data_IF_912574859143
#
_entry.id   IF_912574859143
#
_cell.length_a   1.000
_cell.length_b   1.000
_cell.length_c   1.000
_cell.angle_alpha   90.00
_cell.angle_beta   90.00
_cell.angle_gamma   90.00
#
_symmetry.space_group_name_H-M   'P 1'
#
loop_
_entity.id
_entity.type
_entity.pdbx_description
1 polymer ?
#
# COMPACT_ATOMS: atom_id res chain seq x y z
N UNK A 1 -13.87 -20.08 5.11
CA UNK A 1 -13.12 -19.50 6.29
C UNK A 1 -13.82 -19.05 7.32
N UNK A 2 -13.34 -19.67 8.47
CA UNK A 2 -13.44 -19.88 10.00
C UNK A 2 -13.93 -18.29 10.31
N UNK A 3 -14.89 -17.43 10.34
CA UNK A 3 -15.22 -16.38 10.88
C UNK A 3 -14.75 -16.04 12.09
N UNK A 4 -14.66 -17.04 13.29
CA UNK A 4 -14.04 -16.33 14.45
C UNK A 4 -12.65 -16.64 14.63
N UNK A 5 -11.78 -16.10 13.29
CA UNK A 5 -10.77 -15.65 13.69
C UNK A 5 -10.49 -14.55 12.74
N UNK A 6 -11.15 -13.77 11.91
CA UNK A 6 -11.05 -12.63 11.11
C UNK A 6 -11.99 -11.48 11.72
N UNK A 7 -11.36 -10.13 11.53
CA UNK A 7 -12.13 -9.11 11.24
C UNK A 7 -12.74 -8.76 10.17
N UNK A 8 -13.81 -8.20 10.10
CA UNK A 8 -14.57 -7.47 9.09
C UNK A 8 -14.18 -6.04 8.32
N UNK A 9 -13.21 -6.13 7.55
CA UNK A 9 -13.04 -4.79 6.76
C UNK A 9 -14.15 -4.12 5.92
N UNK A 10 -15.01 -3.01 6.13
CA UNK A 10 -16.12 -2.55 5.22
C UNK A 10 -16.18 -0.90 5.76
N UNK A 11 -15.70 -0.09 4.73
CA UNK A 11 -16.11 1.39 4.14
C UNK A 11 -16.84 1.28 2.86
N UNK A 12 -16.68 2.69 2.10
CA UNK A 12 -16.92 3.13 0.71
C UNK A 12 -16.23 2.28 -0.36
N UNK A 13 -15.03 2.02 -0.68
CA UNK A 13 -14.56 1.43 -1.51
C UNK A 13 -14.21 0.02 -1.25
N UNK A 14 -13.96 -0.70 0.43
CA UNK A 14 -13.31 -1.68 0.25
C UNK A 14 -14.03 -2.77 1.16
N UNK A 15 -14.26 -3.75 1.10
CA UNK A 15 -14.80 -4.96 1.74
C UNK A 15 -13.60 -5.89 1.94
N UNK A 16 -13.54 -6.77 2.91
CA UNK A 16 -12.47 -7.64 3.17
C UNK A 16 -12.50 -8.10 4.71
N UNK A 17 -11.22 -8.58 5.05
CA UNK A 17 -11.11 -9.22 6.53
C UNK A 17 -9.10 -9.42 6.68
N UNK A 18 -9.23 -9.23 8.04
CA UNK A 18 -7.83 -8.99 8.54
C UNK A 18 -7.80 -10.31 9.59
N UNK A 19 -6.68 -11.30 9.05
CA UNK A 19 -6.31 -12.11 10.09
C UNK A 19 -6.22 -11.98 11.33
N UNK A 20 -6.90 -12.77 12.05
CA UNK A 20 -6.11 -12.56 13.63
C UNK A 20 -4.91 -13.59 13.87
N UNK A 21 -4.51 -14.06 13.39
CA UNK A 21 -2.94 -14.88 13.16
C UNK A 21 -2.16 -14.00 12.23
N UNK A 22 -1.41 -13.45 12.32
CA UNK A 22 -0.55 -12.38 12.89
C UNK A 22 -0.79 -10.99 12.49
N UNK A 23 -2.01 -10.74 12.85
CA UNK A 23 -2.86 -9.43 12.58
C UNK A 23 -2.46 -9.06 10.96
N UNK A 24 -2.74 -10.12 9.80
CA UNK A 24 -2.52 -9.90 8.26
C UNK A 24 -3.64 -9.15 7.90
N UNK A 25 -3.35 -8.08 6.94
CA UNK A 25 -4.29 -7.76 5.83
C UNK A 25 -3.94 -8.13 4.79
N UNK A 26 -5.13 -9.79 4.53
CA UNK A 26 -4.62 -10.39 3.82
C UNK A 26 -5.85 -10.55 2.88
N UNK A 27 -6.91 -9.99 2.88
CA UNK A 27 -8.33 -10.10 1.98
C UNK A 27 -8.98 -8.96 2.15
N UNK A 28 -8.74 -8.08 0.93
CA UNK A 28 -9.25 -6.73 0.35
C UNK A 28 -9.65 -7.31 -0.76
N UNK A 29 -11.05 -6.86 -1.40
CA UNK A 29 -11.60 -6.51 -2.19
C UNK A 29 -12.19 -4.79 -2.90
N UNK A 30 -12.19 -4.65 -3.37
CA UNK A 30 -12.60 -3.25 -4.24
C UNK A 30 -14.23 -2.85 -4.57
N UNK A 31 -14.90 -2.74 -3.92
CA UNK A 31 -16.48 -2.61 -4.09
C UNK A 31 -16.93 -2.04 -5.33
N UNK A 32 -16.30 -0.89 -5.97
CA UNK A 32 -16.63 -0.27 -7.26
C UNK A 32 -15.61 -0.79 -8.50
N UNK A 33 -15.27 -1.95 -8.24
CA UNK A 33 -14.59 -2.52 -9.59
C UNK A 33 -14.54 -3.76 -9.67
N UNK A 34 -15.37 -4.08 -10.70
CA UNK A 34 -15.91 -5.63 -11.30
C UNK A 34 -14.56 -6.16 -12.12
N UNK A 35 -14.52 -7.76 -12.05
CA UNK A 35 -13.94 -8.48 -13.14
C UNK A 35 -14.49 -8.80 -14.25
N UNK A 36 -15.40 -8.32 -14.18
CA UNK A 36 -16.51 -8.62 -16.13
C UNK A 36 -18.06 -7.21 -15.24
N UNK A 37 -17.98 -6.55 -16.78
CA UNK A 37 -18.87 -5.52 -16.90
C UNK A 37 -20.28 -6.23 -16.16
N UNK A 38 -20.97 -7.12 -16.96
CA UNK A 38 -22.32 -7.77 -16.89
C UNK A 38 -22.82 -8.52 -15.56
N UNK A 39 -21.86 -8.67 -14.32
CA UNK A 39 -22.50 -10.13 -13.58
C UNK A 39 -21.10 -10.24 -12.77
N UNK A 40 -19.88 -9.19 -12.58
CA UNK A 40 -18.45 -9.74 -12.01
C UNK A 40 -18.40 -9.75 -10.47
N UNK A 41 -18.02 -10.58 -9.73
CA UNK A 41 -17.42 -10.18 -8.23
C UNK A 41 -16.87 -9.38 -8.14
N UNK A 42 -16.83 -8.62 -7.13
CA UNK A 42 -15.45 -7.64 -6.44
C UNK A 42 -14.36 -8.17 -6.94
N UNK A 43 -13.41 -6.83 -7.49
CA UNK A 43 -11.78 -7.41 -7.86
C UNK A 43 -11.15 -8.20 -7.04
N UNK A 44 -10.78 -9.13 -6.22
CA UNK A 44 -10.00 -8.69 -5.08
C UNK A 44 -8.51 -9.05 -5.13
N UNK A 45 -8.19 -8.13 -4.64
CA UNK A 45 -6.65 -7.83 -4.70
C UNK A 45 -5.91 -7.96 -3.88
N UNK A 46 -6.21 -8.36 -2.38
CA UNK A 46 -5.09 -9.04 -1.24
C UNK A 46 -5.76 -10.28 -1.10
N UNK A 47 -4.92 -11.23 -1.25
CA UNK A 47 -5.28 -12.85 -0.78
C UNK A 47 -4.90 -13.24 0.49
N UNK A 48 -5.54 -14.28 0.80
CA UNK A 48 -4.36 -15.02 1.68
C UNK A 48 -3.68 -15.62 1.84
N UNK A 49 -2.90 -15.43 2.57
CA UNK A 49 -1.18 -16.22 2.50
C UNK A 49 -1.28 -17.48 2.47
N UNK A 50 -2.33 -18.10 2.79
CA UNK A 50 -2.10 -19.77 2.85
C UNK A 50 -2.94 -20.02 0.92
N UNK A 51 -3.03 -18.92 -0.04
CA UNK A 51 -3.58 -19.25 -1.26
C UNK A 51 -2.63 -19.21 -1.87
N UNK A 52 -2.21 -19.98 -3.12
CA UNK A 52 -1.41 -20.02 -4.42
C UNK A 52 -1.32 -18.00 -4.48
N UNK A 53 -2.06 -17.42 -4.82
CA UNK A 53 -2.10 -16.00 -4.34
C UNK A 53 -1.92 -15.28 -3.99
N UNK A 54 -1.62 -15.87 -2.68
CA UNK A 54 -1.08 -15.08 -1.47
C UNK A 54 -0.95 -13.73 -1.91
N UNK A 55 -1.61 -12.42 -1.55
CA UNK A 55 -1.03 -11.26 -1.10
C UNK A 55 -1.54 -10.52 -0.68
N UNK A 56 -0.34 -10.22 0.92
CA UNK A 56 -0.85 -9.95 1.73
C UNK A 56 0.40 -9.12 2.52
N UNK A 57 0.05 -8.11 3.73
CA UNK A 57 0.93 -6.91 4.50
C UNK A 57 0.74 -7.35 5.69
N UNK A 58 1.98 -7.33 6.39
CA UNK A 58 2.49 -7.53 7.64
C UNK A 58 2.99 -6.37 8.48
N UNK A 59 2.53 -6.10 9.54
CA UNK A 59 3.14 -4.89 10.50
C UNK A 59 3.93 -5.61 11.36
N UNK A 60 5.19 -5.36 12.32
CA UNK A 60 5.55 -5.78 13.40
C UNK A 60 6.69 -4.71 13.83
N UNK A 61 7.64 -5.58 15.08
CA UNK A 61 8.49 -5.54 15.11
C UNK A 61 9.63 -6.22 15.26
N UNK A 62 11.20 -6.24 15.15
CA UNK A 62 11.74 -6.94 15.37
C UNK A 62 13.05 -6.57 16.36
N UNK A 63 13.19 -7.07 16.80
CA UNK A 63 14.76 -6.96 17.91
C UNK A 63 16.16 -7.69 17.45
N UNK A 64 17.12 -7.04 17.62
CA UNK A 64 18.49 -7.42 17.71
C UNK A 64 18.79 -8.09 19.01
N UNK A 65 19.23 -9.30 18.84
CA UNK A 65 20.06 -10.43 19.58
C UNK A 65 18.84 -11.28 20.55
N UNK A 66 17.09 -10.91 19.89
CA UNK A 66 16.38 -12.33 20.05
C UNK A 66 16.07 -12.36 21.85
N UNK A 67 16.48 -10.77 22.50
CA UNK A 67 16.20 -11.22 23.78
C UNK A 67 14.70 -11.40 24.63
N UNK A 68 13.74 -11.21 23.71
CA UNK A 68 12.51 -11.16 24.15
C UNK A 68 11.78 -11.77 23.08
N UNK A 69 11.10 -12.55 23.46
CA UNK A 69 9.36 -12.44 22.84
C UNK A 69 8.48 -11.78 22.23
N UNK A 70 8.49 -11.64 20.83
CA UNK A 70 7.67 -10.82 19.92
C UNK A 70 7.10 -11.20 19.04
N UNK A 71 5.81 -10.93 18.87
CA UNK A 71 4.66 -11.55 18.06
C UNK A 71 4.87 -11.69 16.76
N UNK A 72 4.68 -13.05 16.01
CA UNK A 72 5.37 -13.18 14.81
C UNK A 72 4.05 -13.79 13.63
N UNK A 73 4.17 -13.74 12.51
CA UNK A 73 2.96 -14.29 11.52
C UNK A 73 2.19 -15.53 12.14
N UNK A 74 2.27 -16.17 13.21
CA UNK A 74 1.75 -17.17 13.64
C UNK A 74 1.54 -16.97 15.02
N UNK A 75 1.69 -15.95 15.37
CA UNK A 75 1.33 -15.30 16.67
C UNK A 75 -0.83 -15.03 16.77
N UNK A 76 -1.75 -15.41 17.35
CA UNK A 76 -2.72 -14.91 17.54
C UNK A 76 -2.97 -13.90 18.14
N UNK A 77 -3.63 -12.64 17.79
CA UNK A 77 -3.99 -11.85 18.50
C UNK A 77 -5.63 -11.54 19.04
N UNK A 78 -6.07 -11.02 20.13
CA UNK A 78 -6.84 -10.95 20.73
C UNK A 78 -7.94 -9.31 20.14
N UNK A 79 -8.88 -9.41 19.82
CA UNK A 79 -9.51 -8.12 19.82
C UNK A 79 -10.05 -7.39 20.57
N UNK A 80 -9.82 -6.29 21.20
CA UNK A 80 -10.08 -5.62 22.15
C UNK A 80 -11.49 -4.83 21.64
N UNK A 81 -12.63 -5.00 22.21
CA UNK A 81 -13.68 -3.81 21.78
C UNK A 81 -14.52 -4.47 20.93
N UNK A 82 -13.89 -3.80 19.52
CA UNK A 82 -15.00 -3.85 18.32
C UNK A 82 -14.18 -4.66 17.44
N UNK A 83 -14.70 -5.29 16.52
CA UNK A 83 -14.42 -6.60 15.52
C UNK A 83 -14.86 -6.22 14.22
N UNK A 84 -15.38 -4.97 13.41
CA UNK A 84 -15.33 -4.68 12.65
C UNK A 84 -14.75 -3.43 12.66
N UNK A 85 -14.05 -3.30 11.10
CA UNK A 85 -13.09 -1.98 10.86
C UNK A 85 -14.17 -1.40 9.67
N UNK A 86 -14.01 -0.15 9.93
CA UNK A 86 -14.37 0.97 9.00
C UNK A 86 -14.46 2.39 9.36
N UNK A 87 -14.23 3.29 8.30
CA UNK A 87 -14.02 4.77 8.64
C UNK A 87 -14.34 5.41 9.85
N UNK A 88 -15.48 4.83 10.84
CA UNK A 88 -15.59 5.58 12.21
C UNK A 88 -15.27 4.39 12.94
N UNK A 89 -14.77 3.59 12.80
CA UNK A 89 -14.67 1.93 14.03
C UNK A 89 -13.31 1.68 13.66
N UNK A 90 -12.49 2.25 14.30
CA UNK A 90 -10.91 1.52 14.82
C UNK A 90 -11.23 0.12 15.14
N UNK A 91 -9.94 -0.55 15.25
CA UNK A 91 -10.17 -1.91 15.53
C UNK A 91 -9.07 -2.16 16.49
N UNK A 92 -9.29 -2.45 17.50
CA UNK A 92 -7.28 -2.71 18.70
C UNK A 92 -7.76 -4.27 18.71
N UNK A 93 -6.07 -4.59 18.47
CA UNK A 93 -5.51 -5.87 18.83
C UNK A 93 -4.73 -5.98 19.90
N UNK A 94 -4.63 -7.15 20.44
CA UNK A 94 -3.62 -7.34 21.53
C UNK A 94 -3.09 -8.37 21.23
N UNK A 95 -1.56 -8.39 21.89
CA UNK A 95 -1.02 -9.79 22.18
C UNK A 95 -0.07 -9.68 23.52
N UNK A 96 0.09 -9.93 24.22
CA UNK A 96 0.88 -10.51 25.76
C UNK A 96 2.43 -11.49 25.28
N UNK A 97 3.83 -11.47 25.41
CA UNK A 97 4.74 -12.62 25.71
C UNK A 97 4.53 -13.09 26.99
N UNK A 98 3.45 -12.96 27.80
CA UNK A 98 3.20 -13.02 29.23
C UNK A 98 4.85 -13.62 30.36
N UNK A 99 5.51 -12.14 29.94
CA UNK A 99 6.75 -11.78 30.40
C UNK A 99 6.71 -10.33 30.48
N UNK A 100 5.37 -9.06 30.44
CA UNK A 100 5.17 -8.18 30.76
C UNK A 100 5.68 -7.41 29.92
N UNK A 101 5.67 -7.47 28.44
CA UNK A 101 5.40 -7.10 27.50
C UNK A 101 4.06 -7.08 26.78
N UNK A 102 3.33 -6.22 26.26
CA UNK A 102 2.23 -6.07 25.49
C UNK A 102 2.42 -5.26 24.46
N UNK A 103 2.14 -6.17 23.29
CA UNK A 103 1.97 -5.70 21.69
C UNK A 103 0.38 -5.36 21.39
N UNK A 104 0.55 -4.03 20.89
CA UNK A 104 -1.31 -3.55 20.53
C UNK A 104 -1.09 -2.77 19.61
N UNK A 105 -2.28 -3.15 18.60
CA UNK A 105 -1.76 -2.68 17.45
C UNK A 105 -3.38 -2.08 17.05
N UNK A 106 -3.81 -0.87 17.07
CA UNK A 106 -4.59 0.11 16.83
C UNK A 106 -4.91 -0.04 15.40
N UNK A 107 -6.03 -0.41 14.42
CA UNK A 107 -6.24 -0.08 12.94
C UNK A 107 -7.42 0.85 12.49
N UNK A 108 -7.00 1.68 11.83
CA UNK A 108 -7.67 2.54 11.35
C UNK A 108 -7.72 2.56 9.60
N UNK A 109 -8.89 2.83 9.06
CA UNK A 109 -8.96 3.29 7.25
C UNK A 109 -10.11 3.90 7.24
N UNK A 110 -9.88 4.83 6.66
CA UNK A 110 -10.52 6.14 5.91
C UNK A 110 -11.89 5.71 4.74
N UNK A 111 -12.26 6.60 4.46
CA UNK A 111 -13.41 6.53 3.75
C UNK A 111 -13.17 5.79 2.05
N UNK A 112 -11.77 5.57 1.95
CA UNK A 112 -10.99 5.24 0.72
C UNK A 112 -10.43 4.12 0.78
N UNK A 113 -8.81 4.42 0.68
CA UNK A 113 -7.96 2.81 0.64
C UNK A 113 -7.07 3.42 1.49
N UNK A 114 -6.69 4.11 2.48
CA UNK A 114 -5.80 4.65 3.31
C UNK A 114 -6.18 3.39 4.52
N UNK A 115 -4.76 3.01 5.28
CA UNK A 115 -5.12 2.24 6.54
C UNK A 115 -3.86 2.69 7.25
N UNK A 116 -4.38 3.11 8.11
CA UNK A 116 -3.36 3.65 9.35
C UNK A 116 -3.10 2.67 10.86
N UNK A 117 -1.53 2.63 10.26
CA UNK A 117 -1.47 1.23 11.98
C UNK A 117 -0.71 1.93 12.54
N UNK A 118 -1.35 1.97 13.87
CA UNK A 118 -0.16 2.56 15.58
C UNK A 118 0.03 1.46 15.96
N UNK A 119 1.40 1.09 16.29
CA UNK A 119 1.84 0.02 16.60
C UNK A 119 2.15 0.14 18.54
N UNK A 120 1.73 -0.09 18.95
CA UNK A 120 1.82 0.61 20.71
C UNK A 120 2.99 -0.98 21.45
N UNK A 121 4.04 -0.43 21.86
CA UNK A 121 4.54 -1.84 23.15
C UNK A 121 4.67 -0.71 24.24
N UNK A 122 3.75 -2.01 25.11
CA UNK A 122 3.78 -1.63 26.88
C UNK A 122 5.17 -2.21 27.14
N UNK A 123 6.55 -1.91 28.27
CA UNK A 123 7.31 -2.57 29.00
C UNK A 123 6.87 -2.68 30.38
N UNK A 124 6.66 -3.49 31.03
CA UNK A 124 5.60 -4.02 32.48
C UNK A 124 7.20 -4.51 32.93
N UNK A 125 8.25 -4.48 32.45
CA UNK A 125 9.30 -5.44 33.29
C UNK A 125 10.43 -4.12 33.55
N UNK A 126 11.37 -4.45 34.19
CA UNK A 126 12.31 -3.84 34.69
C UNK A 126 13.47 -3.46 34.19
N UNK A 127 13.66 -3.61 32.82
CA UNK A 127 14.14 -3.86 31.54
C UNK A 127 14.51 -2.77 30.51
N UNK A 128 14.95 -2.01 30.10
CA UNK A 128 14.70 -1.67 29.34
C UNK A 128 14.57 -2.37 27.92
N UNK A 129 13.92 -2.29 26.73
CA UNK A 129 13.71 -3.34 25.34
C UNK A 129 13.94 -1.82 24.49
N UNK A 130 14.60 -2.85 23.20
CA UNK A 130 15.10 -2.08 22.01
C UNK A 130 14.44 -2.87 20.83
N UNK A 131 13.27 -2.38 20.37
CA UNK A 131 12.66 -2.89 18.94
C UNK A 131 12.91 -2.49 17.47
N UNK A 132 13.14 -2.47 16.72
CA UNK A 132 12.92 -2.27 15.64
C UNK A 132 11.64 -2.14 14.52
N UNK A 133 10.96 -0.96 14.10
CA UNK A 133 9.43 -1.31 13.97
C UNK A 133 9.98 -1.24 12.23
N UNK A 134 8.74 -2.11 11.78
CA UNK A 134 9.20 -2.60 10.48
C UNK A 134 7.40 -3.18 9.62
N UNK A 135 7.07 -2.92 7.99
CA UNK A 135 5.96 -3.32 7.94
C UNK A 135 6.74 -3.93 6.35
N UNK A 136 6.22 -5.02 5.93
CA UNK A 136 6.55 -5.50 4.73
C UNK A 136 4.71 -6.13 3.61
N UNK A 137 4.85 -6.33 2.27
CA UNK A 137 4.08 -6.48 1.72
C UNK A 137 4.71 -7.71 1.03
N UNK A 138 3.89 -8.93 1.05
CA UNK A 138 4.11 -9.99 0.39
C UNK A 138 3.45 -10.90 -0.39
N UNK A 139 4.24 -10.76 -1.49
CA UNK A 139 3.27 -11.48 -2.94
C UNK A 139 3.90 -12.75 -3.36
N UNK A 140 3.14 -13.94 -3.32
CA UNK A 140 3.63 -15.55 -3.45
C UNK A 140 3.85 -15.68 -5.14
N UNK A 141 3.18 -14.76 -5.86
CA UNK A 141 3.89 -15.57 -7.30
C UNK A 141 3.57 -14.16 -8.59
N UNK A 142 4.06 -14.03 -9.26
CA UNK A 142 3.44 -12.87 -10.19
C UNK A 142 2.25 -13.16 -10.55
N UNK A 143 1.30 -12.15 -10.65
CA UNK A 143 0.07 -12.23 -11.44
C UNK A 143 0.27 -12.98 -12.87
N UNK A 144 -0.69 -13.44 -13.40
CA UNK A 144 -1.07 -14.50 -14.48
C UNK A 144 -1.08 -13.35 -15.81
N UNK A 145 -1.47 -12.22 -15.64
CA UNK A 145 -1.98 -11.33 -16.76
C UNK A 145 -1.26 -10.10 -16.71
N UNK A 146 0.39 -10.08 -16.27
CA UNK A 146 1.07 -8.86 -16.21
C UNK A 146 1.64 -8.77 -17.97
N UNK A 147 1.25 -7.88 -18.45
CA UNK A 147 1.66 -7.62 -19.85
C UNK A 147 3.26 -7.34 -19.87
N UNK A 148 4.07 -7.93 -20.24
CA UNK A 148 4.96 -7.13 -20.60
C UNK A 148 5.40 -6.28 -21.88
N UNK A 149 4.29 -5.66 -22.27
CA UNK A 149 4.23 -4.26 -22.75
C UNK A 149 4.35 -3.02 -22.20
N UNK A 150 5.54 -2.58 -22.60
CA UNK A 150 5.77 -0.93 -22.26
C UNK A 150 5.20 0.03 -21.94
N UNK A 151 4.11 0.15 -21.47
CA UNK A 151 3.30 1.16 -21.90
C UNK A 151 2.71 1.39 -20.01
N UNK A 152 3.28 0.56 -19.16
CA UNK A 152 3.28 1.00 -17.64
C UNK A 152 3.95 -0.39 -16.40
N UNK A 153 4.54 0.53 -15.85
CA UNK A 153 5.10 -0.62 -14.83
C UNK A 153 4.36 -1.10 -14.10
N UNK A 154 4.71 -2.36 -13.67
CA UNK A 154 4.19 -3.73 -13.02
C UNK A 154 4.88 -4.45 -12.65
N UNK A 155 5.10 -4.09 -11.25
CA UNK A 155 6.57 -4.61 -10.16
C UNK A 155 6.56 -3.47 -8.90
N UNK A 156 7.57 -3.89 -8.78
CA UNK A 156 8.26 -2.82 -7.14
C UNK A 156 8.36 -1.36 -7.23
N UNK A 157 7.52 -1.02 -6.76
CA UNK A 157 7.99 1.06 -6.85
C UNK A 157 8.34 1.10 -5.43
N UNK A 158 8.82 2.52 -6.03
CA UNK A 158 8.78 3.58 -4.57
C UNK A 158 10.16 4.64 -4.96
N UNK A 159 9.78 5.88 -4.24
CA UNK A 159 10.36 7.27 -3.77
C UNK A 159 11.00 6.48 -2.83
N UNK A 160 12.22 7.23 -2.79
CA UNK A 160 13.24 7.02 -2.39
C UNK A 160 14.26 8.91 -2.30
N UNK A 161 13.81 9.43 -1.09
CA UNK A 161 14.59 10.94 -0.62
C UNK A 161 13.97 11.77 -2.22
N UNK A 162 12.64 11.73 -2.94
CA UNK A 162 12.61 12.39 -3.79
C UNK A 162 12.59 11.47 -5.78
N UNK A 163 13.53 10.58 -5.40
CA UNK A 163 13.66 9.88 -6.64
C UNK A 163 12.60 8.17 -7.15
N UNK A 164 12.05 8.25 -7.86
CA UNK A 164 11.29 7.16 -8.40
C UNK A 164 12.32 6.33 -8.61
N UNK A 165 11.90 4.71 -8.03
CA UNK A 165 12.63 3.60 -8.41
C UNK A 165 11.75 2.56 -9.01
N UNK A 166 12.04 1.66 -9.97
CA UNK A 166 10.95 0.66 -10.33
C UNK A 166 12.24 -0.35 -10.69
N UNK A 167 11.42 -1.60 -10.35
CA UNK A 167 12.13 -2.37 -10.88
C UNK A 167 11.38 -3.85 -10.79
N UNK A 168 11.51 -4.37 -11.99
CA UNK A 168 11.04 -5.98 -12.34
C UNK A 168 10.83 -6.59 -11.56
N UNK A 169 10.10 -7.66 -11.70
CA UNK A 169 10.01 -8.98 -10.88
C UNK A 169 11.09 -9.74 -11.15
N UNK A 170 11.88 -10.00 -12.55
CA UNK A 170 12.90 -10.46 -12.93
C UNK A 170 14.24 -10.06 -11.77
N UNK A 171 14.39 -8.91 -11.86
CA UNK A 171 15.43 -8.43 -11.27
C UNK A 171 15.56 -8.83 -9.87
N UNK A 172 14.01 -8.58 -9.01
CA UNK A 172 14.29 -9.26 -7.44
C UNK A 172 14.52 -10.70 -7.45
N UNK A 173 13.47 -11.59 -8.79
CA UNK A 173 13.62 -12.87 -8.58
C UNK A 173 15.46 -12.91 -8.49
N UNK A 174 16.24 -12.35 -8.84
CA UNK A 174 17.92 -12.79 -9.03
C UNK A 174 18.92 -11.96 -8.47
N UNK A 175 17.98 -10.91 -7.84
CA UNK A 175 19.10 -9.66 -6.68
C UNK A 175 18.44 -9.65 -5.69
N UNK A 176 18.78 -9.43 -5.00
CA UNK A 176 18.47 -8.11 -3.85
C UNK A 176 18.37 -7.20 -3.97
N UNK A 177 17.50 -5.76 -3.77
CA UNK A 177 17.84 -4.84 -3.59
C UNK A 177 17.42 -4.05 -2.25
N UNK A 178 18.78 -3.28 -1.93
CA UNK A 178 18.71 -2.64 -1.15
C UNK A 178 18.84 -1.37 -0.75
N UNK A 179 18.30 -0.23 -0.74
CA UNK A 179 17.83 0.97 -0.54
C UNK A 179 17.58 1.50 1.12
N UNK A 180 18.05 2.90 1.70
CA UNK A 180 18.07 4.21 2.38
C UNK A 180 18.11 4.99 2.31
N UNK A 181 16.69 5.34 3.11
CA UNK A 181 15.91 7.03 2.94
C UNK A 181 15.99 7.06 3.99
N UNK A 182 15.36 9.00 4.32
CA UNK A 182 15.03 9.20 4.77
C UNK A 182 13.44 9.68 4.61
N UNK A 183 13.40 9.90 3.68
CA UNK A 183 12.04 9.98 3.53
C UNK A 183 11.09 9.17 2.33
N UNK A 184 9.92 9.09 2.07
CA UNK A 184 9.28 8.69 0.61
C UNK A 184 8.00 7.45 1.30
N UNK A 185 8.31 6.64 0.18
CA UNK A 185 7.49 5.19 -0.24
C UNK A 185 7.81 3.71 -0.69
N UNK A 186 7.14 2.66 -0.83
CA UNK A 186 8.14 1.42 -1.13
C UNK A 186 6.76 0.97 -1.05
N UNK A 187 6.14 0.02 -2.49
CA UNK A 187 5.09 -0.85 -2.52
C UNK A 187 5.23 -1.96 -3.64
N UNK A 188 3.89 -2.89 -4.30
CA UNK A 188 4.10 -3.23 -5.20
C UNK A 188 3.16 -3.00 -6.33
N UNK A 189 2.79 -2.42 -7.43
CA UNK A 189 2.07 -1.82 -8.28
C UNK A 189 1.84 -3.19 -9.43
N UNK A 190 0.55 -3.14 -9.84
CA UNK A 190 0.19 -3.94 -10.85
C UNK A 190 -0.25 -2.42 -11.76
N UNK A 191 -0.98 -2.91 -13.14
CA UNK A 191 -1.88 -2.14 -14.05
C UNK A 191 -2.57 -0.91 -13.35
N UNK A 192 -3.58 -1.61 -12.74
CA UNK A 192 -4.61 -0.58 -12.01
C UNK A 192 -4.60 -0.57 -10.85
N UNK A 193 -3.76 -1.33 -9.76
CA UNK A 193 -4.07 -1.30 -8.35
C UNK A 193 -2.49 -1.32 -7.94
N UNK A 194 -2.41 -0.70 -6.50
CA UNK A 194 -0.95 -0.82 -5.92
C UNK A 194 -1.13 -0.90 -4.75
N UNK A 195 0.08 -1.80 -3.96
CA UNK A 195 0.31 -1.33 -2.41
C UNK A 195 1.36 -0.78 -2.31
N UNK A 196 1.06 0.20 -0.85
CA UNK A 196 2.50 1.12 -0.53
C UNK A 196 2.16 1.23 0.85
N UNK A 197 3.50 1.28 1.02
CA UNK A 197 4.22 1.33 2.53
C UNK A 197 4.81 2.65 2.69
N UNK A 198 4.11 3.08 3.53
CA UNK A 198 4.88 4.32 3.99
C UNK A 198 5.47 5.07 5.43
N UNK A 199 6.38 5.04 5.40
CA UNK A 199 6.95 5.03 6.65
C UNK A 199 6.89 6.73 7.19
N UNK A 200 7.13 7.04 8.56
CA UNK A 200 6.65 8.80 8.97
C UNK A 200 7.81 8.67 8.11
N UNK A 201 7.65 10.69 8.30
CA UNK A 201 8.53 10.88 7.15
C UNK A 201 9.62 11.76 8.61
N UNK A 202 11.15 11.99 8.00
CA UNK A 202 12.01 12.33 8.51
C UNK A 202 12.32 10.98 9.32
N UNK A 203 11.97 10.03 9.61
CA UNK A 203 12.51 8.67 10.02
C UNK A 203 13.20 7.86 8.80
N UNK A 204 14.37 7.70 9.37
CA UNK A 204 15.63 6.96 8.26
C UNK A 204 15.19 5.38 8.24
N UNK A 205 15.03 4.86 7.50
CA UNK A 205 14.58 3.36 7.35
C UNK A 205 15.31 2.74 5.61
N UNK A 206 15.52 1.59 6.15
CA UNK A 206 15.99 0.74 5.24
C UNK A 206 14.89 0.11 5.01
N UNK A 207 14.86 0.47 3.13
CA UNK A 207 13.90 -0.66 2.14
C UNK A 207 14.65 -1.93 1.58
N UNK A 208 14.21 -3.18 1.46
CA UNK A 208 14.73 -4.17 0.92
C UNK A 208 13.64 -4.98 -0.29
N UNK A 209 13.79 -4.78 -1.40
CA UNK A 209 13.01 -5.74 -2.17
C UNK A 209 13.75 -7.04 -2.11
N UNK A 210 13.34 -8.33 -2.15
CA UNK A 210 13.61 -9.47 -2.51
C UNK A 210 12.93 -10.56 -2.58
N UNK A 211 13.00 -11.36 -3.74
CA UNK A 211 12.46 -13.23 -3.53
C UNK A 211 12.96 -13.94 -2.76
N UNK A 212 11.94 -14.28 -1.65
CA UNK A 212 12.71 -15.63 -0.51
C UNK A 212 10.82 -16.23 -0.32
N UNK A 213 10.70 -17.04 -0.83
CA UNK A 213 9.75 -18.00 -0.65
C UNK A 213 8.05 -16.63 -1.07
N UNK A 214 8.22 -16.42 -1.94
CA UNK A 214 7.68 -15.12 -2.59
C UNK A 214 8.54 -13.92 -2.67
N UNK A 215 7.74 -13.09 -3.21
CA UNK A 215 7.92 -11.46 -3.58
C UNK A 215 7.39 -10.77 -2.46
N UNK A 216 9.05 -9.57 -2.01
CA UNK A 216 8.33 -9.13 -1.01
C UNK A 216 9.33 -7.75 -0.73
N UNK A 217 8.09 -6.41 -0.72
CA UNK A 217 8.38 -5.26 -0.30
C UNK A 217 8.65 -5.21 1.18
N UNK A 218 9.76 -4.41 1.71
CA UNK A 218 9.59 -4.22 3.45
C UNK A 218 10.52 -2.86 3.72
N UNK A 219 10.71 -2.72 4.43
CA UNK A 219 11.38 -1.41 5.55
C UNK A 219 11.64 -1.90 6.63
N UNK A 220 12.57 -1.80 7.72
CA UNK A 220 13.12 -1.61 8.70
C UNK A 220 13.63 0.23 9.17
N UNK A 221 13.38 0.66 10.06
CA UNK A 221 13.62 1.44 10.93
C UNK A 221 14.57 1.79 10.97
N UNK A 222 16.27 2.01 10.84
CA UNK A 222 17.25 2.06 11.27
C UNK A 222 17.91 2.26 12.89
N UNK A 223 17.00 3.33 13.16
CA UNK A 223 17.30 3.29 14.82
C UNK A 223 15.75 2.46 15.63
N UNK A 224 16.19 1.87 16.40
CA UNK A 224 15.49 1.25 17.70
C UNK A 224 14.18 2.20 17.96
N UNK A 225 13.31 1.81 18.26
CA UNK A 225 12.35 2.08 19.25
C UNK A 225 12.84 1.87 20.99
N UNK A 226 13.10 2.28 21.65
CA UNK A 226 13.85 2.06 22.97
C UNK A 226 12.32 2.72 24.20
N UNK A 227 11.94 1.50 24.59
CA UNK A 227 11.15 1.16 25.77
C UNK A 227 11.23 1.24 26.78
N UNK A 228 11.30 1.92 28.20
CA UNK A 228 11.74 2.41 28.92
C UNK A 228 11.03 1.29 30.11
N UNK A 229 11.64 0.83 31.25
CA UNK A 229 10.50 0.55 32.35
C UNK A 229 9.32 1.07 32.33
N UNK A 230 7.94 0.30 32.51
CA UNK A 230 6.62 1.33 33.09
C UNK A 230 6.42 2.19 32.15
N UNK A 231 7.33 2.13 30.73
CA UNK A 231 6.21 3.02 29.75
C UNK A 231 6.36 2.36 28.35
N UNK A 232 4.95 3.34 27.44
CA UNK A 232 4.24 2.76 26.44
C UNK A 232 5.17 3.87 25.42
N UNK A 233 5.70 3.33 23.74
CA UNK A 233 6.11 3.78 23.31
C UNK A 233 5.20 3.29 21.88
N UNK A 234 4.89 4.32 20.69
CA UNK A 234 4.30 3.84 19.50
C UNK A 234 4.74 4.48 18.05
N UNK A 235 5.03 3.60 17.44
CA UNK A 235 4.91 3.62 15.56
C UNK A 235 3.81 3.67 14.96
N UNK A 236 4.12 4.29 14.16
CA UNK A 236 2.65 4.22 13.07
C UNK A 236 3.14 4.01 11.71
N UNK A 237 2.25 3.20 10.91
CA UNK A 237 2.40 2.84 9.67
C UNK A 237 1.53 3.14 8.89
N UNK A 238 1.54 3.82 7.62
CA UNK A 238 0.51 4.21 6.69
C UNK A 238 0.88 2.94 5.44
N UNK A 239 -0.18 2.64 5.19
CA UNK A 239 -0.31 1.86 4.18
C UNK A 239 -1.60 2.02 2.87
N UNK A 240 -1.51 2.05 1.56
CA UNK A 240 -2.87 1.78 0.81
C UNK A 240 -2.82 0.21 0.24
N UNK A 241 -3.87 0.47 0.28
CA UNK A 241 -4.44 -1.16 -0.62
C UNK A 241 -5.17 -0.20 -1.55
N UNK A 242 -4.86 0.18 -2.93
CA UNK A 242 -5.69 1.19 -3.39
C UNK A 242 -5.95 1.04 -5.37
N UNK A 243 -7.28 1.26 -5.59
CA UNK A 243 -7.02 1.43 -6.97
C UNK A 243 -6.21 2.73 -7.26
N UNK A 244 -5.88 2.64 -8.46
CA UNK A 244 -4.62 3.98 -8.92
C UNK A 244 -5.60 4.65 -9.72
N UNK A 245 -6.74 5.36 -8.78
CA UNK A 245 -7.75 6.61 -9.45
C UNK A 245 -6.55 7.94 -9.16
N UNK A 246 -6.71 8.96 -10.26
CA UNK A 246 -5.83 10.14 -10.43
C UNK A 246 -5.98 10.84 -9.84
N UNK A 247 -7.18 11.09 -9.72
CA UNK A 247 -8.42 12.25 -8.11
C UNK A 247 -7.96 11.65 -7.12
N UNK A 248 -7.70 10.80 -6.95
CA UNK A 248 -7.45 9.87 -5.28
C UNK A 248 -6.52 9.87 -4.94
N UNK A 249 -5.17 9.60 -5.89
CA UNK A 249 -3.83 9.46 -5.81
C UNK A 249 -3.29 10.78 -5.38
N UNK A 250 -3.66 11.95 -6.46
CA UNK A 250 -3.09 13.47 -6.04
C UNK A 250 -3.66 13.46 -4.68
N UNK A 251 -4.75 13.76 -4.12
CA UNK A 251 -6.00 14.10 -3.26
C UNK A 251 -4.75 13.52 -1.91
N UNK A 252 -4.11 12.22 -2.02
CA UNK A 252 -3.26 11.51 -1.02
C UNK A 252 -1.97 12.24 -1.13
N UNK A 253 -1.85 12.61 -1.82
CA UNK A 253 -0.39 13.19 -2.22
C UNK A 253 -0.15 14.42 -1.38
N UNK A 254 -1.40 15.02 -1.51
CA UNK A 254 -0.97 16.54 -0.77
C UNK A 254 -1.95 16.31 0.06
N UNK A 255 -2.79 15.93 0.83
CA UNK A 255 -3.40 16.07 2.01
C UNK A 255 -2.37 15.06 3.01
N UNK A 256 -1.77 13.99 2.33
CA UNK A 256 -1.30 12.99 3.44
C UNK A 256 0.08 13.59 3.05
N UNK A 257 0.74 14.42 2.40
CA UNK A 257 1.99 15.10 2.71
C UNK A 257 2.84 13.62 2.20
N UNK A 258 2.76 13.18 0.86
CA UNK A 258 3.22 11.89 0.77
C UNK A 258 4.09 12.08 -1.08
N UNK A 259 5.60 12.89 -0.63
CA UNK A 259 6.06 13.09 -2.20
C UNK A 259 6.17 12.16 -2.96
N UNK A 260 5.43 12.89 -4.14
CA UNK A 260 5.16 12.13 -5.11
C UNK A 260 4.49 10.70 -5.45
N UNK A 261 3.70 10.70 -4.62
CA UNK A 261 2.61 9.59 -5.03
C UNK A 261 2.11 9.31 -6.00
N UNK A 262 1.94 10.39 -6.76
CA UNK A 262 1.32 10.34 -8.03
C UNK A 262 1.94 9.46 -9.02
N UNK A 263 3.58 9.51 -9.04
CA UNK A 263 4.28 8.56 -9.78
C UNK A 263 3.85 7.46 -9.78
N UNK A 264 3.26 7.08 -8.98
CA UNK A 264 2.52 5.37 -8.97
C UNK A 264 1.53 5.21 -10.30
N UNK A 265 1.54 6.36 -11.31
CA UNK A 265 0.69 6.42 -11.98
C UNK A 265 1.51 6.65 -13.07
N UNK A 266 2.23 5.72 -14.29
CA UNK A 266 2.68 5.95 -15.48
C UNK A 266 2.25 6.92 -16.42
N UNK A 267 2.98 7.84 -16.06
CA UNK A 267 2.29 9.04 -17.36
C UNK A 267 3.39 9.18 -18.52
N UNK A 268 4.23 8.34 -18.67
CA UNK A 268 5.21 8.09 -19.62
C UNK A 268 6.20 9.53 -19.31
N UNK A 269 7.18 9.40 -20.60
CA UNK A 269 7.96 10.83 -20.68
C UNK A 269 7.57 11.64 -21.13
N UNK A 270 6.54 11.74 -21.32
CA UNK A 270 5.49 13.38 -21.20
C UNK A 270 4.99 13.45 -20.42
N UNK A 271 4.65 13.26 -18.78
CA UNK A 271 3.98 13.40 -18.00
C UNK A 271 3.39 14.68 -17.94
N UNK A 272 4.25 16.15 -17.81
CA UNK A 272 4.17 17.16 -18.22
C UNK A 272 2.87 17.60 -19.42
N UNK A 273 3.03 16.52 -20.28
CA UNK A 273 1.55 17.06 -21.40
C UNK A 273 0.71 15.73 -21.26
N UNK A 274 1.04 14.45 -20.64
CA UNK A 274 -0.10 13.64 -20.67
C UNK A 274 -1.11 13.65 -19.43
N UNK A 275 -0.55 14.19 -18.33
CA UNK A 275 -1.14 14.39 -17.03
C UNK A 275 -2.16 15.41 -17.44
N UNK A 276 -2.13 16.98 -17.90
CA UNK A 276 -2.97 17.88 -18.68
C UNK A 276 -4.06 17.40 -19.28
N UNK A 277 -3.80 16.26 -20.26
CA UNK A 277 -4.74 15.95 -21.35
C UNK A 277 -5.54 15.37 -20.49
N UNK A 278 -4.85 14.33 -19.63
CA UNK A 278 -6.17 13.32 -19.33
C UNK A 278 -7.23 14.06 -17.92
N UNK A 279 -6.40 15.24 -17.55
CA UNK A 279 -7.28 15.89 -17.07
C UNK A 279 -8.83 16.89 -17.97
N UNK A 280 -8.43 17.10 -19.05
CA UNK A 280 -9.24 17.48 -20.46
C UNK A 280 -9.95 16.36 -20.78
N UNK A 281 -9.99 15.25 -20.83
CA UNK A 281 -10.63 13.98 -21.23
C UNK A 281 -11.43 14.00 -20.36
N UNK A 282 -10.70 13.78 -18.85
CA UNK A 282 -12.03 13.51 -17.90
C UNK A 282 -13.00 14.76 -17.55
N UNK A 283 -12.76 15.59 -18.05
CA UNK A 283 -13.92 17.06 -17.92
C UNK A 283 -14.67 16.87 -18.75
N UNK A 284 -13.98 16.43 -20.23
CA UNK A 284 -14.99 16.52 -21.74
C UNK A 284 -16.10 14.93 -20.89
N UNK A 285 -15.02 14.11 -20.58
CA UNK A 285 -16.22 13.13 -20.28
C UNK A 285 -17.30 12.87 -19.46
N UNK A 286 -17.03 13.85 -18.04
CA UNK A 286 -17.50 14.11 -16.62
C UNK A 286 -19.35 14.97 -17.81
N UNK A 287 -18.53 16.25 -18.90
CA UNK A 287 -20.30 16.73 -19.41
C UNK A 287 -20.51 16.36 -19.98
N UNK A 288 -20.04 14.98 -20.81
CA UNK A 288 -20.70 14.41 -21.92
C UNK A 288 -21.39 12.87 -21.76
N UNK A 289 -20.78 12.10 -20.15
CA UNK A 289 -21.15 11.34 -20.42
C UNK A 289 -20.98 9.88 -20.80
N UNK A 290 -20.03 10.22 -21.96
CA UNK A 290 -19.25 8.98 -23.27
C UNK A 290 -17.85 9.04 -23.28
N UNK A 291 -17.24 8.25 -23.09
CA UNK A 291 -15.55 8.46 -23.25
C UNK A 291 -15.21 8.60 -24.45
N UNK A 292 -15.90 7.99 -25.72
CA UNK A 292 -15.41 7.68 -26.95
C UNK A 292 -15.69 9.33 -27.31
N UNK A 293 -16.36 10.14 -26.65
CA UNK A 293 -16.97 11.41 -27.54
C UNK A 293 -16.24 12.33 -26.45
N UNK A 294 -15.97 12.10 -25.75
CA UNK A 294 -14.37 13.11 -24.67
C UNK A 294 -12.91 12.71 -25.97
N UNK A 295 -12.49 11.47 -26.35
CA UNK A 295 -11.92 11.99 -27.17
C UNK A 295 -11.53 12.47 -28.54
N UNK A 296 -12.82 11.91 -29.38
CA UNK A 296 -13.58 12.49 -30.60
C UNK A 296 -13.14 14.30 -30.06
N UNK A 297 -13.84 14.63 -28.98
CA UNK A 297 -13.75 16.36 -29.13
C UNK A 297 -12.54 17.05 -28.96
N UNK A 298 -11.83 16.23 -28.05
CA UNK A 298 -10.44 16.35 -27.91
C UNK A 298 -9.22 16.76 -29.18
N UNK A 299 -9.42 15.35 -29.67
CA UNK A 299 -8.74 15.15 -30.93
C UNK A 299 -9.10 16.55 -32.28
N UNK A 300 -10.68 17.01 -32.19
CA UNK A 300 -10.48 17.58 -32.96
C UNK A 300 -9.95 19.15 -32.31
N UNK A 301 -9.95 19.25 -31.18
CA UNK A 301 -9.96 20.64 -30.43
C UNK A 301 -7.93 20.58 -30.88
N UNK A 302 -7.46 19.66 -30.74
CA UNK A 302 -6.04 19.33 -30.85
C UNK A 302 -5.95 20.20 -31.94
N UNK A 303 -6.72 19.31 -33.03
CA UNK A 303 -5.85 19.74 -34.48
C UNK A 303 -6.44 20.93 -34.98
N UNK A 304 -7.42 21.55 -34.55
CA UNK A 304 -7.45 23.06 -34.68
C UNK A 304 -6.63 23.86 -33.96
N UNK A 305 -6.30 23.29 -33.22
CA UNK A 305 -4.41 24.21 -32.65
C UNK A 305 -3.56 23.96 -33.15
N UNK A 306 -3.65 23.07 -33.91
CA UNK A 306 -2.43 22.79 -34.62
C UNK A 306 -2.33 23.18 -35.51
N UNK A 307 -3.59 23.49 -36.52
CA UNK A 307 -4.23 24.29 -38.16
C UNK A 307 -3.34 24.79 -38.31
N UNK A 308 -3.29 26.17 -37.85
CA UNK A 308 -1.90 27.51 -38.69
C UNK A 308 -1.09 26.59 -38.60
N UNK A 309 -0.32 26.24 -37.44
CA UNK A 309 0.78 25.78 -37.63
C UNK A 309 0.72 24.76 -38.73
N UNK A 310 0.06 23.63 -39.33
CA UNK A 310 0.56 22.76 -40.35
C UNK A 310 0.00 23.60 -41.95
N UNK A 311 -0.54 24.72 -41.37
CA UNK A 311 -0.92 25.56 -42.61
C UNK A 311 0.05 26.57 -43.07
N UNK A 312 1.07 26.89 -42.08
CA UNK A 312 2.40 27.31 -42.34
C UNK A 312 3.60 26.73 -42.79
N UNK A 313 3.35 25.23 -42.67
CA UNK A 313 4.42 24.64 -43.20
C UNK A 313 4.38 23.75 -44.66
N UNK A 314 3.14 24.72 -45.54
CA UNK A 314 2.79 23.97 -46.28
C UNK A 314 2.87 25.72 -47.33
#
# INVERSE_FOLDING_TARGET
>A
INNKKRIKIENNNIVGSISLKGALIDDVSFKNHKENLIEGKNISFLNPKQTDNGFFIETGWTSIGNKIAIPSNNSVWTVIGNNVLSNDSPVLLEWENNKGIIFKKKIEIDEKYLFKISQNVENNTNERVELYPYAQITRNKIPDDIQNFYISHEGFIGVFDEELKEDDYDDIKDNKIVREADNGWLGITDKYWMTALVPKKGENFKSTFLYKNGFKANYILNSPTIIKPSTTETNEVRLFVAAKEVETIDTYAENQNIDKLDLVIDWGWFYFFTKPLFFVIDYLFKLTGNFGIAIVLITLGIRLLFFPLANYSF
#
